data_IF_803762555499
#
_entry.id   IF_803762555499
#
_cell.length_a   1.000
_cell.length_b   1.000
_cell.length_c   1.000
_cell.angle_alpha   90.00
_cell.angle_beta   90.00
_cell.angle_gamma   90.00
#
_symmetry.space_group_name_H-M   'P 1'
#
loop_
_entity.id
_entity.type
_entity.pdbx_description
1 polymer ?
#
# COMPACT_ATOMS: atom_id res chain seq x y z
N UNK A 1 -27.58 3.64 -30.61
CA UNK A 1 -26.82 3.37 -30.14
C UNK A 1 -25.10 2.86 -30.50
N UNK A 2 -24.38 3.90 -30.07
CA UNK A 2 -22.94 3.31 -30.52
C UNK A 2 -22.55 2.43 -29.88
N UNK A 3 -22.01 1.47 -30.21
CA UNK A 3 -21.33 0.58 -29.73
C UNK A 3 -20.43 0.79 -29.14
N UNK A 4 -19.63 1.27 -27.54
CA UNK A 4 -18.28 1.49 -27.25
C UNK A 4 -17.81 0.27 -27.15
N UNK A 5 -16.53 0.44 -27.21
CA UNK A 5 -15.41 -1.02 -27.67
C UNK A 5 -14.63 -0.76 -26.24
N UNK A 6 -14.99 -2.23 -25.53
CA UNK A 6 -14.31 -2.46 -24.26
C UNK A 6 -12.93 -3.40 -24.64
N UNK A 7 -12.02 -2.51 -24.07
CA UNK A 7 -10.44 -3.33 -23.76
C UNK A 7 -10.07 -3.38 -22.54
N UNK A 8 -10.20 -4.92 -22.39
CA UNK A 8 -9.80 -5.51 -20.85
C UNK A 8 -8.48 -5.46 -20.95
N UNK A 9 -8.14 -4.50 -19.45
CA UNK A 9 -6.34 -4.71 -19.15
C UNK A 9 -6.22 -5.71 -18.17
N UNK A 10 -5.31 -5.18 -16.97
CA UNK A 10 -5.03 -6.26 -16.14
C UNK A 10 -5.94 -5.90 -14.88
N UNK A 11 -5.52 -4.30 -14.41
CA UNK A 11 -6.03 -3.48 -13.37
C UNK A 11 -6.80 -2.29 -14.36
N UNK A 12 -7.40 -2.90 -15.15
CA UNK A 12 -8.26 -1.50 -16.11
C UNK A 12 -8.88 -1.96 -17.27
N UNK A 13 -10.10 -1.62 -17.12
CA UNK A 13 -10.99 -1.18 -18.56
C UNK A 13 -11.12 0.12 -19.10
N UNK A 14 -10.70 -0.17 -20.85
CA UNK A 14 -10.56 1.26 -21.55
C UNK A 14 -11.72 1.31 -22.45
N UNK A 15 -12.60 2.14 -22.44
CA UNK A 15 -13.87 2.23 -23.34
C UNK A 15 -13.52 3.28 -24.39
N UNK A 16 -13.68 3.29 -25.56
CA UNK A 16 -13.62 4.45 -26.45
C UNK A 16 -15.41 4.92 -26.57
N UNK A 17 -15.53 5.85 -26.81
CA UNK A 17 -16.96 6.37 -26.36
C UNK A 17 -16.26 8.03 -27.00
N UNK A 18 -17.18 7.83 -28.65
CA UNK A 18 -17.09 8.92 -29.16
C UNK A 18 -15.75 9.86 -29.57
N UNK A 19 -15.59 10.56 -28.81
CA UNK A 19 -14.20 11.22 -28.72
C UNK A 19 -13.58 11.60 -27.19
N UNK A 20 -13.10 10.50 -26.54
CA UNK A 20 -13.21 10.48 -25.58
C UNK A 20 -12.46 9.23 -25.22
N UNK A 21 -11.49 8.62 -24.64
CA UNK A 21 -10.78 7.57 -23.66
C UNK A 21 -11.76 7.56 -22.30
N UNK A 22 -12.29 6.53 -21.81
CA UNK A 22 -12.67 6.65 -20.59
C UNK A 22 -11.70 5.20 -20.19
N UNK A 23 -11.07 5.47 -19.00
CA UNK A 23 -9.92 4.46 -18.15
C UNK A 23 -10.61 4.60 -17.11
N UNK A 24 -11.04 3.05 -16.69
CA UNK A 24 -11.45 2.89 -15.61
C UNK A 24 -10.34 1.90 -14.52
N UNK A 25 -9.90 2.09 -13.66
CA UNK A 25 -9.00 1.32 -12.74
C UNK A 25 -9.13 0.61 -12.21
N UNK A 26 -9.31 -0.92 -11.66
CA UNK A 26 -9.41 -1.45 -11.12
C UNK A 26 -8.67 -1.62 -9.43
N UNK A 27 -9.47 -1.29 -8.40
CA UNK A 27 -8.45 -1.23 -7.06
C UNK A 27 -7.83 -2.86 -6.60
N UNK A 28 -6.93 -2.78 -6.53
CA UNK A 28 -6.10 -4.26 -6.03
C UNK A 28 -6.33 -4.38 -4.86
N UNK A 29 -6.76 -3.49 -4.36
CA UNK A 29 -7.35 -3.82 -2.55
C UNK A 29 -8.41 -4.68 -2.08
N UNK A 30 -9.63 -3.62 -2.90
CA UNK A 30 -10.99 -4.16 -3.19
C UNK A 30 -11.68 -4.99 -3.80
N UNK A 31 -10.82 -4.78 -4.89
CA UNK A 31 -11.19 -5.51 -6.55
C UNK A 31 -12.58 -4.15 -7.17
N UNK A 32 -12.89 -3.27 -6.82
CA UNK A 32 -13.84 -2.44 -7.43
C UNK A 32 -13.02 -1.64 -8.09
N UNK A 33 -14.26 -0.87 -9.06
CA UNK A 33 -13.95 -0.19 -9.63
C UNK A 33 -13.81 1.47 -9.42
N UNK A 34 -12.95 2.33 -9.43
CA UNK A 34 -12.27 3.54 -9.47
C UNK A 34 -13.08 4.39 -10.26
N UNK A 35 -13.26 5.36 -9.66
CA UNK A 35 -13.84 6.59 -10.70
C UNK A 35 -12.73 6.76 -11.93
N UNK A 36 -13.56 6.84 -13.09
CA UNK A 36 -13.29 7.06 -14.45
C UNK A 36 -12.90 7.72 -14.72
N UNK A 37 -11.49 7.69 -15.55
CA UNK A 37 -10.69 9.03 -16.10
C UNK A 37 -11.30 8.98 -17.08
N UNK A 38 -11.53 10.50 -17.61
CA UNK A 38 -11.88 10.54 -18.85
C UNK A 38 -10.83 11.67 -19.81
N UNK A 39 -10.69 10.84 -20.75
CA UNK A 39 -8.83 11.47 -21.68
C UNK A 39 -10.18 11.68 -23.10
N UNK A 40 -10.07 12.86 -23.30
CA UNK A 40 -10.35 13.50 -24.66
C UNK A 40 -9.00 13.21 -25.33
N UNK A 41 -9.81 12.40 -26.84
CA UNK A 41 -8.66 11.79 -28.30
C UNK A 41 -8.12 12.57 -28.37
N UNK A 42 -8.50 13.95 -28.78
CA UNK A 42 -8.08 15.53 -28.77
C UNK A 42 -6.66 15.97 -28.07
N UNK A 43 -6.74 15.09 -26.77
CA UNK A 43 -5.83 15.69 -26.08
C UNK A 43 -4.12 14.91 -25.72
N UNK A 44 -4.25 13.43 -26.90
CA UNK A 44 -3.82 12.74 -26.61
C UNK A 44 -2.80 13.11 -27.68
N UNK A 45 -1.45 13.35 -27.29
CA UNK A 45 -0.35 13.97 -27.97
C UNK A 45 0.68 12.65 -28.57
N UNK A 46 0.54 12.00 -28.19
CA UNK A 46 1.48 10.62 -28.33
C UNK A 46 1.30 9.22 -27.48
N UNK A 47 1.46 8.23 -27.79
CA UNK A 47 1.33 7.08 -27.15
C UNK A 47 2.37 6.21 -27.49
N UNK A 48 2.80 5.12 -26.14
CA UNK A 48 3.65 4.26 -26.56
C UNK A 48 3.07 2.55 -25.78
N UNK A 49 3.64 2.00 -26.70
CA UNK A 49 3.22 0.17 -26.49
C UNK A 49 4.19 -0.60 -26.31
N UNK A 50 4.22 -1.12 -24.92
CA UNK A 50 5.21 -2.31 -24.79
C UNK A 50 4.49 -3.30 -24.51
N UNK A 51 4.77 -4.11 -25.50
CA UNK A 51 4.57 -5.69 -25.48
C UNK A 51 4.43 -6.64 -24.55
N UNK A 52 3.92 -7.55 -23.90
CA UNK A 52 4.55 -8.68 -22.57
C UNK A 52 5.04 -9.23 -22.86
N UNK A 53 6.44 -9.42 -21.81
CA UNK A 53 7.08 -10.12 -21.57
C UNK A 53 6.87 -11.74 -20.77
N UNK A 54 7.55 -12.87 -20.75
CA UNK A 54 7.55 -14.16 -19.67
C UNK A 54 7.56 -13.15 -18.19
N UNK A 55 8.32 -12.43 -18.00
CA UNK A 55 8.14 -11.55 -16.47
C UNK A 55 7.54 -9.98 -16.77
N UNK A 56 7.44 -9.62 -17.64
CA UNK A 56 6.64 -8.14 -17.11
C UNK A 56 5.19 -8.11 -18.18
N UNK A 57 4.21 -7.60 -17.45
CA UNK A 57 3.00 -7.07 -18.38
C UNK A 57 3.18 -5.92 -19.21
N UNK A 58 2.19 -6.07 -20.41
CA UNK A 58 1.99 -4.86 -21.28
C UNK A 58 1.79 -3.70 -21.18
N UNK A 59 1.94 -2.48 -21.50
CA UNK A 59 2.10 -1.30 -21.26
C UNK A 59 1.14 -0.70 -22.51
N UNK A 60 0.12 -0.10 -22.22
CA UNK A 60 -0.06 1.18 -23.26
C UNK A 60 0.26 2.52 -22.65
N UNK A 61 0.79 3.34 -22.75
CA UNK A 61 1.17 4.42 -22.07
C UNK A 61 0.73 5.94 -22.80
N UNK A 62 -0.30 7.08 -22.37
CA UNK A 62 -0.61 7.99 -23.08
C UNK A 62 -0.04 9.30 -22.94
N UNK A 63 0.18 9.89 -23.95
CA UNK A 63 1.21 11.35 -23.43
C UNK A 63 0.06 12.50 -23.43
N UNK A 64 -0.63 12.99 -22.65
CA UNK A 64 -1.38 14.32 -22.70
C UNK A 64 -0.58 15.27 -23.22
N UNK A 65 -1.17 16.37 -23.38
CA UNK A 65 -0.61 17.30 -24.01
C UNK A 65 0.79 17.44 -24.66
N UNK A 66 1.98 17.12 -23.92
CA UNK A 66 3.23 17.64 -24.29
C UNK A 66 4.03 16.34 -24.07
N UNK A 67 4.48 15.23 -25.31
CA UNK A 67 5.71 14.79 -25.43
C UNK A 67 7.15 14.81 -24.74
N UNK A 68 7.30 13.61 -23.73
CA UNK A 68 8.08 14.17 -22.76
C UNK A 68 9.88 13.22 -23.99
N UNK A 69 10.35 13.78 -23.57
CA UNK A 69 11.77 13.31 -24.14
C UNK A 69 12.28 11.85 -23.82
N UNK A 70 11.76 11.37 -22.22
CA UNK A 70 12.60 10.11 -22.08
C UNK A 70 11.26 9.21 -22.06
N UNK A 71 11.19 8.38 -22.63
CA UNK A 71 10.50 7.20 -23.05
C UNK A 71 10.60 5.57 -22.10
N UNK A 72 11.42 5.62 -21.49
CA UNK A 72 11.37 4.50 -20.56
C UNK A 72 9.86 3.14 -20.02
N UNK A 73 10.16 2.09 -20.33
CA UNK A 73 8.65 1.58 -20.26
C UNK A 73 9.38 1.65 -17.97
N UNK A 74 7.79 1.61 -17.66
CA UNK A 74 7.64 1.97 -16.29
C UNK A 74 7.81 0.37 -15.62
N UNK A 75 8.06 0.52 -14.70
CA UNK A 75 8.35 -0.75 -13.09
C UNK A 75 6.76 -1.30 -13.32
N UNK A 76 6.50 -2.46 -13.47
CA UNK A 76 4.70 -3.01 -13.39
C UNK A 76 4.12 -2.10 -11.98
N UNK A 77 4.84 -2.16 -10.98
CA UNK A 77 4.50 -0.64 -10.00
C UNK A 77 4.13 0.63 -9.93
N UNK A 78 4.96 1.17 -10.80
CA UNK A 78 5.17 2.86 -11.38
C UNK A 78 3.85 2.68 -12.46
N UNK A 79 3.74 1.73 -13.37
CA UNK A 79 2.71 1.41 -14.05
C UNK A 79 1.21 1.06 -13.96
N UNK A 80 1.36 0.67 -12.95
CA UNK A 80 -0.24 0.62 -11.71
C UNK A 80 -0.41 1.70 -10.88
N UNK A 81 0.41 2.78 -10.86
CA UNK A 81 0.24 3.81 -10.49
C UNK A 81 0.04 5.39 -11.24
N UNK A 82 0.68 5.01 -12.63
CA UNK A 82 0.19 6.17 -13.41
C UNK A 82 -1.22 6.04 -14.09
N UNK A 83 -2.12 7.51 -13.96
CA UNK A 83 -3.17 7.06 -14.33
C UNK A 83 -3.74 7.38 -15.74
N UNK A 84 -2.45 7.57 -16.71
CA UNK A 84 -2.24 7.59 -18.12
C UNK A 84 -1.15 5.77 -18.62
N UNK A 85 -1.48 5.36 -17.59
CA UNK A 85 -0.54 3.91 -18.11
C UNK A 85 -1.59 3.06 -17.53
N UNK A 86 -2.34 1.90 -18.88
CA UNK A 86 -2.52 0.63 -18.99
C UNK A 86 -2.00 -0.32 -18.89
N UNK A 87 -1.85 -1.13 -18.02
CA UNK A 87 -1.38 -2.59 -17.94
C UNK A 87 -1.93 -3.78 -18.78
N UNK A 88 -1.90 -4.51 -19.39
CA UNK A 88 -2.56 -5.85 -20.03
C UNK A 88 -1.64 -7.18 -20.16
N UNK A 89 -2.39 -8.08 -19.91
CA UNK A 89 -2.24 -9.65 -20.26
C UNK A 89 -1.17 -10.26 -21.31
N UNK A 90 -0.76 -10.91 -22.00
CA UNK A 90 0.01 -11.45 -23.17
C UNK A 90 -1.75 -12.07 -23.87
N UNK A 91 -2.64 -12.03 -23.30
CA UNK A 91 -3.96 -12.68 -23.58
C UNK A 91 -5.10 -11.34 -24.79
N UNK A 92 -4.48 -10.22 -24.31
CA UNK A 92 -4.99 -9.04 -24.68
C UNK A 92 -4.47 -7.99 -25.68
N UNK A 93 -2.59 -8.64 -26.00
CA UNK A 93 -2.35 -7.91 -27.33
C UNK A 93 -2.51 -7.62 -27.69
N UNK A 94 -3.09 -8.60 -28.67
CA UNK A 94 -4.15 -8.54 -29.99
C UNK A 94 -4.69 -6.85 -30.27
N UNK A 95 -5.91 -7.28 -28.92
CA UNK A 95 -6.52 -6.04 -28.77
C UNK A 95 -6.13 -4.32 -28.50
N UNK A 96 -5.17 -4.55 -27.59
CA UNK A 96 -4.25 -3.38 -27.36
C UNK A 96 -3.46 -2.93 -28.37
N UNK A 97 -3.11 -3.74 -29.26
CA UNK A 97 -2.50 -3.43 -30.45
C UNK A 97 -3.58 -2.72 -31.82
N UNK A 98 -4.63 -3.21 -31.61
CA UNK A 98 -5.54 -2.48 -32.64
C UNK A 98 -5.86 -1.13 -31.99
N UNK A 99 -6.04 -1.36 -30.50
CA UNK A 99 -6.31 0.38 -29.93
C UNK A 99 -5.42 1.35 -29.86
N UNK A 100 -4.04 0.91 -30.11
CA UNK A 100 -2.79 1.56 -30.36
C UNK A 100 -2.88 2.26 -31.99
N UNK A 101 -3.12 1.41 -32.55
CA UNK A 101 -3.16 1.62 -33.90
C UNK A 101 -4.26 2.59 -34.43
N UNK A 102 -5.37 2.44 -33.90
CA UNK A 102 -6.56 3.31 -33.94
C UNK A 102 -5.99 4.66 -32.98
N UNK A 103 -5.19 4.89 -31.73
CA UNK A 103 -4.93 6.31 -31.33
C UNK A 103 -3.89 6.59 -32.48
N UNK A 104 -3.22 5.79 -33.18
CA UNK A 104 -2.15 6.62 -33.79
C UNK A 104 -2.65 7.43 -35.02
N UNK A 105 -3.88 6.86 -35.60
CA UNK A 105 -4.20 7.44 -36.59
C UNK A 105 -5.52 8.47 -36.33
N UNK A 106 -5.69 8.46 -34.66
CA UNK A 106 -6.71 9.59 -34.30
C UNK A 106 -5.66 10.84 -34.34
N UNK A 107 -4.24 10.84 -33.34
CA UNK A 107 -3.32 11.64 -33.22
C UNK A 107 -3.14 12.46 -34.85
N UNK A 108 -2.61 11.44 -35.54
CA UNK A 108 -2.50 11.86 -37.05
C UNK A 108 -3.51 13.01 -38.22
N UNK A 109 -4.84 12.63 -37.23
CA UNK A 109 -5.74 13.04 -37.91
C UNK A 109 -6.10 14.33 -37.13
N UNK A 110 -6.23 14.68 -35.78
CA UNK A 110 -5.68 16.07 -35.03
C UNK A 110 -4.93 16.77 -35.54
N UNK A 111 -3.55 16.32 -35.59
CA UNK A 111 -2.48 17.59 -36.40
C UNK A 111 -2.75 17.64 -37.49
N UNK A 112 -3.31 16.79 -38.00
CA UNK A 112 -3.82 17.15 -39.82
C UNK A 112 -4.61 18.47 -39.51
N UNK A 113 -5.39 18.51 -38.80
CA UNK A 113 -6.83 19.24 -38.64
C UNK A 113 -6.33 20.94 -37.75
N UNK A 114 -5.19 20.78 -37.17
CA UNK A 114 -4.55 21.61 -36.42
C UNK A 114 -4.76 21.63 -34.87
N UNK A 115 -5.64 20.66 -34.47
CA UNK A 115 -6.03 20.76 -33.01
C UNK A 115 -4.51 20.45 -32.10
N UNK A 116 -4.16 21.36 -31.57
CA UNK A 116 -3.07 21.60 -30.25
C UNK A 116 -3.20 20.90 -29.26
N UNK A 117 -2.54 19.65 -28.76
CA UNK A 117 -3.31 18.50 -27.79
C UNK A 117 -2.97 19.33 -26.33
N UNK A 118 -2.34 20.30 -26.17
CA UNK A 118 -2.38 21.25 -25.16
C UNK A 118 -2.82 22.12 -24.52
N UNK A 119 -3.83 22.52 -25.62
CA UNK A 119 -5.10 23.58 -24.96
C UNK A 119 -6.02 22.78 -24.87
N UNK A 120 -6.62 21.22 -24.70
CA UNK A 120 -7.67 20.60 -24.58
C UNK A 120 -7.69 20.13 -22.87
N UNK A 121 -8.07 20.83 -22.41
CA UNK A 121 -8.29 20.47 -20.89
C UNK A 121 -8.52 18.59 -20.41
N UNK A 122 -7.49 18.58 -19.74
CA UNK A 122 -7.66 17.28 -19.06
C UNK A 122 -8.26 16.91 -17.50
N UNK A 123 -9.13 16.79 -17.30
CA UNK A 123 -9.40 16.14 -15.77
C UNK A 123 -8.51 14.75 -15.08
N UNK A 124 -7.38 15.20 -15.29
CA UNK A 124 -6.58 13.96 -14.33
C UNK A 124 -6.25 14.74 -12.93
N UNK A 125 -7.14 13.22 -12.25
CA UNK A 125 -7.04 13.53 -10.60
C UNK A 125 -5.38 13.89 -10.16
N UNK A 126 -5.00 14.70 -9.33
CA UNK A 126 -4.14 15.01 -9.12
C UNK A 126 -3.05 14.21 -8.08
N UNK A 127 -1.93 14.02 -8.88
CA UNK A 127 -0.69 13.14 -8.33
C UNK A 127 -1.17 12.86 -6.49
N UNK A 128 -1.38 13.84 -5.50
CA UNK A 128 -1.65 13.85 -4.52
C UNK A 128 -3.02 13.37 -4.07
N UNK A 129 -3.83 13.46 -4.50
CA UNK A 129 -5.20 13.31 -4.15
C UNK A 129 -5.23 11.13 -4.10
N UNK A 130 -4.85 11.09 -5.39
CA UNK A 130 -4.39 9.75 -5.92
C UNK A 130 -3.46 9.21 -4.76
N UNK A 131 -2.65 9.50 -4.30
CA UNK A 131 -1.55 8.98 -3.29
C UNK A 131 -1.62 8.64 -2.04
N UNK A 132 -3.10 9.81 -1.69
CA UNK A 132 -3.46 9.77 -0.40
C UNK A 132 -4.66 8.97 -0.42
N UNK A 133 -5.39 8.69 -1.11
CA UNK A 133 -7.06 8.26 -1.22
C UNK A 133 -5.81 7.04 -1.41
N UNK A 134 -4.97 6.48 -1.63
CA UNK A 134 -4.16 4.81 -2.22
C UNK A 134 -3.60 4.64 -0.68
N UNK A 135 -2.75 5.32 0.14
CA UNK A 135 -2.83 5.73 0.95
C UNK A 135 -3.03 4.68 2.33
N UNK A 136 -4.38 5.51 1.93
CA UNK A 136 -5.36 5.28 3.19
C UNK A 136 -6.19 4.31 2.34
N UNK A 137 -6.23 3.59 1.46
CA UNK A 137 -7.26 2.62 1.13
C UNK A 137 -5.94 1.00 1.68
N UNK A 138 -4.37 1.66 0.92
CA UNK A 138 -3.65 0.35 1.40
C UNK A 138 -3.82 -0.10 3.02
N UNK A 139 -3.74 1.00 3.69
CA UNK A 139 -4.05 1.13 5.19
C UNK A 139 -5.10 0.33 5.71
N UNK A 140 -6.52 0.87 5.20
CA UNK A 140 -7.49 -0.03 5.75
C UNK A 140 -7.42 -1.38 4.77
N UNK A 141 -7.02 -1.86 3.49
CA UNK A 141 -6.89 -3.06 3.03
C UNK A 141 -6.08 -3.93 4.24
N UNK A 142 -4.79 -3.57 4.25
CA UNK A 142 -3.57 -4.01 5.44
C UNK A 142 -4.14 -4.30 6.80
N UNK A 143 -5.27 -3.41 7.29
CA UNK A 143 -6.12 -3.58 8.70
C UNK A 143 -6.57 -4.64 8.51
N UNK A 144 -7.79 -4.64 7.44
CA UNK A 144 -9.03 -6.44 7.38
C UNK A 144 -7.94 -7.07 6.91
N UNK A 145 -6.75 -7.00 6.32
CA UNK A 145 -6.25 -8.70 6.16
C UNK A 145 -5.59 -9.01 7.15
N UNK A 146 -5.31 -8.27 8.47
CA UNK A 146 -4.85 -8.49 9.09
C UNK A 146 -5.79 -9.20 10.51
N UNK A 147 -6.97 -8.65 10.27
CA UNK A 147 -8.37 -8.75 11.42
C UNK A 147 -8.66 -10.68 10.75
N UNK A 148 -8.68 -10.23 9.57
CA UNK A 148 -8.55 -11.85 9.10
C UNK A 148 -7.96 -12.95 9.43
N UNK A 149 -6.69 -12.36 9.49
CA UNK A 149 -5.70 -13.33 9.79
C UNK A 149 -5.73 -13.68 11.32
N UNK A 150 -5.69 -13.21 12.18
CA UNK A 150 -5.36 -13.00 13.52
C UNK A 150 -6.71 -13.26 14.29
N UNK A 151 -7.99 -12.43 13.46
CA UNK A 151 -9.31 -12.79 14.35
C UNK A 151 -9.77 -11.12 14.70
N UNK A 152 -11.40 -11.25 15.23
CA UNK A 152 -11.65 -10.32 15.34
C UNK A 152 -11.00 -9.46 17.04
N UNK A 153 -11.08 -8.60 17.36
CA UNK A 153 -10.17 -7.70 18.30
C UNK A 153 -9.14 -7.73 18.48
N UNK A 154 -8.41 -7.75 17.49
CA UNK A 154 -7.17 -8.22 17.82
C UNK A 154 -6.41 -6.84 18.13
N UNK A 155 -5.95 -6.78 18.89
CA UNK A 155 -4.93 -5.05 19.51
C UNK A 155 -4.10 -3.91 18.26
N UNK A 156 -4.87 -2.88 18.42
CA UNK A 156 -4.79 -1.62 17.99
C UNK A 156 -3.34 -1.48 17.83
N UNK A 157 -2.22 -1.72 18.27
CA UNK A 157 -0.78 -1.45 18.24
C UNK A 157 -0.35 -2.55 17.08
N UNK A 158 -0.90 -3.61 17.56
CA UNK A 158 -0.30 -5.02 16.46
C UNK A 158 -0.78 -4.74 15.21
N UNK A 159 -2.41 -4.17 14.80
CA UNK A 159 -2.62 -3.36 13.46
C UNK A 159 -1.87 -2.68 13.24
N UNK A 160 -1.55 -1.11 13.66
CA UNK A 160 -0.53 -0.02 13.27
C UNK A 160 0.88 -0.51 13.48
N UNK A 161 1.31 -1.29 13.65
CA UNK A 161 2.70 -1.68 13.25
C UNK A 161 2.47 -2.90 11.85
N UNK A 162 1.59 -4.09 11.38
CA UNK A 162 1.57 -4.05 10.71
C UNK A 162 0.91 -3.37 9.30
N UNK A 163 0.16 -2.19 9.44
CA UNK A 163 0.33 -1.25 8.52
C UNK A 163 1.21 -0.77 7.84
N UNK A 164 2.30 -0.10 8.88
CA UNK A 164 3.33 0.04 8.34
C UNK A 164 4.45 -0.72 7.60
N UNK A 165 4.11 -2.05 8.22
CA UNK A 165 4.85 -2.86 7.45
C UNK A 165 4.85 -3.31 5.63
N UNK A 166 3.37 -2.76 5.02
CA UNK A 166 3.05 -2.84 4.16
C UNK A 166 2.25 -4.49 4.09
N UNK A 167 3.36 -5.06 2.94
CA UNK A 167 2.30 -6.67 2.38
C UNK A 167 2.93 -7.30 3.47
N UNK A 168 1.82 -7.98 3.46
CA UNK A 168 1.59 -9.55 4.75
C UNK A 168 1.41 -10.46 3.86
N UNK A 169 2.15 -10.53 2.81
CA UNK A 169 1.68 -12.07 1.84
C UNK A 169 2.85 -12.87 2.47
N UNK A 170 2.58 -14.18 3.03
CA UNK A 170 3.43 -15.47 3.37
C UNK A 170 3.71 -15.06 4.77
N UNK A 171 3.40 -13.99 5.84
CA UNK A 171 3.82 -13.59 6.57
C UNK A 171 2.46 -14.02 7.84
N UNK A 172 1.16 -14.62 7.65
CA UNK A 172 0.87 -15.36 8.62
C UNK A 172 0.50 -16.06 9.00
N UNK A 173 1.13 -17.16 9.67
CA UNK A 173 1.86 -17.81 10.81
C UNK A 173 2.70 -17.47 11.64
N UNK A 174 3.41 -16.20 11.16
CA UNK A 174 4.29 -15.40 11.84
C UNK A 174 4.16 -14.51 12.60
N UNK A 175 2.52 -14.29 11.94
CA UNK A 175 1.58 -12.74 12.48
C UNK A 175 0.73 -13.48 13.78
N UNK A 176 0.51 -14.68 13.66
CA UNK A 176 -0.47 -15.20 14.82
C UNK A 176 0.91 -15.52 16.21
N UNK A 177 2.01 -16.41 15.50
CA UNK A 177 2.70 -16.07 16.69
C UNK A 177 3.22 -15.30 17.34
N UNK A 178 3.62 -14.37 16.59
CA UNK A 178 3.88 -13.40 17.36
C UNK A 178 2.96 -12.67 18.34
N UNK A 179 1.26 -12.42 17.99
CA UNK A 179 0.69 -11.73 18.41
C UNK A 179 0.55 -12.96 19.83
N UNK A 180 0.45 -14.10 20.18
CA UNK A 180 0.36 -14.72 21.08
C UNK A 180 1.10 -15.23 22.01
N UNK A 181 2.57 -14.63 21.65
CA UNK A 181 4.09 -14.22 22.52
C UNK A 181 3.92 -13.42 22.93
N UNK A 182 2.95 -12.24 22.54
CA UNK A 182 2.97 -11.01 23.59
C UNK A 182 1.90 -10.90 24.83
N UNK A 183 2.88 -10.15 26.32
CA UNK A 183 2.14 -10.29 27.17
C UNK A 183 0.57 -8.94 26.88
N UNK A 184 -0.01 -8.99 28.25
CA UNK A 184 -1.26 -8.21 28.21
C UNK A 184 -0.79 -6.81 28.12
N UNK A 185 0.49 -6.38 28.74
CA UNK A 185 1.74 -5.34 29.47
C UNK A 185 2.26 -5.04 28.47
N UNK A 186 2.37 -5.45 27.22
CA UNK A 186 3.46 -5.28 26.27
C UNK A 186 2.68 -4.37 25.18
N UNK A 187 3.21 -3.41 24.63
CA UNK A 187 2.50 -3.01 23.37
C UNK A 187 4.14 -2.90 22.04
N UNK A 188 3.15 -3.36 21.29
CA UNK A 188 4.15 -3.56 19.54
C UNK A 188 4.56 -1.84 19.34
N UNK A 189 5.59 -1.46 19.47
CA UNK A 189 6.25 -0.23 18.37
C UNK A 189 6.14 -0.24 17.33
N UNK A 190 7.35 -1.33 16.52
CA UNK A 190 7.54 -1.45 15.31
C UNK A 190 7.87 -2.60 15.19
N UNK A 191 7.64 -3.14 13.79
CA UNK A 191 7.68 -4.35 13.27
C UNK A 191 7.99 -4.38 11.78
N UNK A 192 8.69 -5.47 11.95
CA UNK A 192 9.89 -5.23 10.43
C UNK A 192 10.16 -6.79 9.94
N UNK A 193 9.73 -7.25 8.35
CA UNK A 193 9.84 -8.09 8.11
C UNK A 193 11.21 -8.58 6.84
N UNK A 194 11.81 -9.80 7.74
CA UNK A 194 13.62 -9.95 7.40
C UNK A 194 14.24 -10.93 7.20
N UNK A 195 15.31 -11.81 7.79
CA UNK A 195 15.93 -12.73 7.28
C UNK A 195 16.43 -13.22 8.81
N UNK A 196 16.39 -14.28 9.64
CA UNK A 196 17.22 -14.44 10.33
C UNK A 196 17.49 -15.61 10.38
N UNK A 197 19.32 -15.97 10.36
CA UNK A 197 19.70 -17.45 10.04
C UNK A 197 19.15 -18.04 8.85
N UNK A 198 19.23 -17.34 8.16
CA UNK A 198 19.00 -17.71 6.75
C UNK A 198 17.51 -18.00 6.28
N UNK A 199 16.71 -18.47 6.89
CA UNK A 199 15.21 -18.29 7.01
C UNK A 199 13.88 -16.82 6.88
N UNK A 200 13.15 -16.39 6.50
CA UNK A 200 12.32 -15.29 6.86
C UNK A 200 11.94 -15.42 8.14
N UNK A 201 11.80 -14.06 8.24
CA UNK A 201 11.72 -14.11 10.01
C UNK A 201 10.81 -12.52 9.83
N UNK A 202 10.61 -12.13 11.16
CA UNK A 202 9.88 -11.13 11.52
C UNK A 202 10.53 -10.54 12.79
N UNK A 203 11.02 -9.35 12.78
CA UNK A 203 11.88 -8.44 13.75
C UNK A 203 10.54 -8.08 14.12
N UNK A 204 9.61 -7.80 16.00
CA UNK A 204 9.06 -7.03 16.55
C UNK A 204 9.58 -6.23 17.10
N UNK A 205 9.73 -5.20 18.06
CA UNK A 205 10.00 -4.13 19.17
C UNK A 205 8.67 -4.20 19.78
N UNK A 206 8.86 -4.05 20.74
CA UNK A 206 7.81 -3.80 21.95
C UNK A 206 8.79 -2.92 22.79
N UNK A 207 7.81 -2.54 23.90
CA UNK A 207 7.81 -1.55 24.70
C UNK A 207 8.86 -2.68 26.18
N UNK A 208 8.85 -3.53 25.98
CA UNK A 208 9.95 -4.57 27.29
C UNK A 208 11.08 -5.51 26.35
N UNK A 209 10.75 -5.75 25.08
CA UNK A 209 11.75 -6.88 24.43
C UNK A 209 11.83 -6.38 22.80
N UNK A 210 12.84 -6.89 22.21
CA UNK A 210 12.60 -7.47 21.00
C UNK A 210 11.91 -8.89 20.55
N UNK A 211 11.54 -9.55 19.69
CA UNK A 211 11.29 -10.58 19.36
C UNK A 211 11.48 -10.73 17.91
N UNK A 212 12.49 -12.32 17.71
CA UNK A 212 12.64 -12.42 16.27
C UNK A 212 11.65 -14.00 16.21
N UNK A 213 10.73 -13.72 15.60
CA UNK A 213 9.59 -15.23 15.24
C UNK A 213 10.76 -15.54 13.36
N UNK A 214 10.90 -16.85 13.30
CA UNK A 214 11.53 -16.90 12.23
C UNK A 214 10.00 -17.82 11.76
N UNK A 215 9.77 -17.89 10.49
CA UNK A 215 9.22 -18.79 9.39
C UNK A 215 10.04 -19.40 8.57
N UNK A 216 10.20 -21.07 9.20
CA UNK A 216 10.55 -21.91 8.45
C UNK A 216 9.41 -22.76 7.54
N UNK A 217 9.33 -23.27 6.33
CA UNK A 217 8.66 -23.89 5.47
C UNK A 217 7.29 -24.46 6.24
N UNK A 218 7.74 -25.27 7.37
CA UNK A 218 6.93 -25.98 7.81
C UNK A 218 6.56 -25.61 9.53
N UNK A 219 7.20 -24.60 9.72
CA UNK A 219 7.11 -24.45 11.40
C UNK A 219 7.55 -22.59 11.60
N UNK A 220 6.70 -22.12 12.45
CA UNK A 220 7.24 -20.85 12.97
C UNK A 220 7.11 -21.04 14.49
N UNK A 221 8.29 -20.33 14.84
CA UNK A 221 8.49 -20.43 16.20
C UNK A 221 9.60 -18.64 16.72
N UNK A 222 9.38 -18.53 17.80
CA UNK A 222 9.91 -17.74 18.66
C UNK A 222 12.00 -18.08 18.52
N UNK A 223 12.18 -17.55 17.99
CA UNK A 223 13.51 -18.09 18.21
C UNK A 223 14.45 -16.86 19.06
N UNK A 224 14.12 -15.73 19.08
CA UNK A 224 14.85 -14.99 20.26
C UNK A 224 14.12 -14.22 20.65
N UNK A 225 14.65 -13.47 21.94
CA UNK A 225 14.11 -12.65 22.90
C UNK A 225 15.20 -12.31 24.17
N UNK A 226 15.10 -10.77 23.31
CA UNK A 226 16.19 -9.84 24.06
C UNK A 226 15.52 -8.87 24.85
N UNK A 227 15.78 -8.60 25.89
CA UNK A 227 14.85 -7.80 26.65
C UNK A 227 15.78 -6.15 26.37
N UNK A 228 14.97 -5.46 26.38
CA UNK A 228 15.27 -3.75 25.72
C UNK A 228 16.05 -3.11 26.98
N UNK A 229 16.27 -3.10 28.12
CA UNK A 229 16.86 -2.32 29.05
C UNK A 229 18.66 -2.51 28.58
N UNK A 230 19.01 -3.43 28.00
CA UNK A 230 20.72 -3.21 27.52
C UNK A 230 20.44 -3.66 26.37
N UNK A 231 19.35 -3.09 25.32
CA UNK A 231 20.27 -3.67 24.22
C UNK A 231 21.04 -2.47 23.01
N UNK A 232 21.68 -2.82 22.74
CA UNK A 232 22.15 -1.96 20.96
C UNK A 232 22.09 -2.20 19.79
N UNK A 233 21.33 -1.52 18.99
CA UNK A 233 21.12 -1.54 17.62
C UNK A 233 22.21 -1.16 16.81
N UNK A 234 22.40 -1.73 15.38
CA UNK A 234 23.76 -1.46 14.51
C UNK A 234 22.85 -0.62 13.16
N UNK A 235 22.67 0.01 13.02
CA UNK A 235 22.04 -0.31 11.63
C UNK A 235 23.00 0.09 10.22
N UNK A 236 23.38 -0.99 9.74
CA UNK A 236 24.43 -1.23 8.47
C UNK A 236 23.46 -1.71 6.71
N UNK A 237 23.28 -0.23 6.31
CA UNK A 237 23.00 -0.41 4.99
C UNK A 237 23.38 -1.23 4.00
N UNK A 238 22.88 -1.66 3.06
CA UNK A 238 24.11 -2.39 1.76
C UNK A 238 22.79 -1.82 0.66
N UNK A 239 23.11 -2.00 -0.69
CA UNK A 239 22.61 -1.97 -1.98
C UNK A 239 21.44 -1.46 -1.79
N UNK A 240 20.36 -2.84 -1.70
CA UNK A 240 18.41 -2.92 -1.76
C UNK A 240 18.13 -2.55 -0.25
N UNK A 241 19.04 -3.56 0.40
CA UNK A 241 18.15 -3.77 1.60
C UNK A 241 19.01 -3.21 2.92
N UNK A 242 19.08 -3.36 3.87
CA UNK A 242 20.22 -3.62 5.14
C UNK A 242 20.15 -4.35 6.09
N UNK A 243 20.86 -4.13 6.75
CA UNK A 243 21.28 -5.45 8.25
C UNK A 243 20.77 -4.45 9.70
N UNK A 244 20.54 -5.25 10.31
CA UNK A 244 20.43 -4.90 12.10
C UNK A 244 21.31 -5.64 12.47
N UNK A 245 22.19 -5.26 13.38
CA UNK A 245 22.74 -6.20 14.44
C UNK A 245 22.05 -5.55 15.97
N UNK A 246 21.95 -6.42 16.23
CA UNK A 246 20.67 -6.46 17.68
C UNK A 246 21.69 -7.13 18.82
N UNK A 247 22.41 -6.33 19.88
CA UNK A 247 23.30 -7.07 20.85
C UNK A 247 22.64 -6.81 22.36
N UNK A 248 22.56 -8.06 23.05
CA UNK A 248 22.70 -7.30 24.57
C UNK A 248 24.08 -7.98 25.20
N UNK A 249 24.25 -8.53 26.36
CA UNK A 249 25.70 -8.74 26.96
C UNK A 249 25.55 -10.01 26.54
N UNK A 250 24.87 -11.06 26.43
CA UNK A 250 25.12 -12.41 26.13
C UNK A 250 25.02 -12.94 24.77
N UNK A 251 24.78 -12.20 24.15
CA UNK A 251 24.24 -12.40 22.75
C UNK A 251 24.21 -11.81 21.55
N UNK A 252 24.88 -11.44 20.20
CA UNK A 252 24.24 -10.68 19.06
C UNK A 252 23.52 -11.72 18.07
N UNK A 253 22.60 -11.09 17.86
CA UNK A 253 21.81 -11.08 16.58
C UNK A 253 22.08 -10.71 15.26
N UNK A 254 21.74 -10.73 13.99
CA UNK A 254 21.67 -10.34 13.45
C UNK A 254 20.61 -10.70 12.47
N UNK A 255 19.85 -9.16 11.69
CA UNK A 255 18.81 -9.57 10.48
C UNK A 255 19.10 -8.90 9.59
N UNK A 256 18.87 -9.34 8.26
CA UNK A 256 19.52 -9.18 7.00
C UNK A 256 17.54 -8.80 6.38
N UNK A 257 17.82 -8.08 5.07
CA UNK A 257 16.65 -7.91 4.34
C UNK A 257 15.59 -7.38 4.37
N UNK A 258 16.53 -5.92 5.76
CA UNK A 258 15.41 -5.20 6.29
C UNK A 258 15.55 -4.23 5.42
N UNK A 259 13.67 -3.30 4.51
CA UNK A 259 13.91 -2.14 4.40
C UNK A 259 14.98 -1.00 4.98
N UNK A 260 15.07 -0.37 4.54
CA UNK A 260 15.84 1.13 4.59
C UNK A 260 15.28 1.85 5.42
N UNK A 261 13.93 2.13 5.40
CA UNK A 261 13.33 3.29 6.12
C UNK A 261 13.39 2.69 7.83
N UNK A 262 12.57 1.59 7.68
CA UNK A 262 11.98 0.66 8.90
C UNK A 262 13.36 0.45 9.55
N UNK A 263 14.38 -0.25 8.60
CA UNK A 263 15.52 -0.51 9.73
C UNK A 263 16.19 0.61 10.36
N UNK A 264 15.86 1.82 9.85
CA UNK A 264 17.34 2.53 10.37
C UNK A 264 16.08 3.41 11.64
N UNK A 265 15.10 3.48 11.22
CA UNK A 265 13.68 3.63 12.49
C UNK A 265 13.63 2.82 13.90
N UNK A 266 14.11 1.51 13.60
CA UNK A 266 13.71 0.42 14.13
C UNK A 266 14.99 0.74 15.36
N UNK A 267 16.57 1.05 14.63
CA UNK A 267 17.70 0.86 15.47
C UNK A 267 17.71 2.53 15.87
N UNK A 268 17.38 3.28 15.48
CA UNK A 268 16.97 4.87 16.65
C UNK A 268 16.07 4.26 17.79
N UNK A 269 14.98 3.36 17.39
CA UNK A 269 13.70 3.26 18.39
C UNK A 269 14.76 2.51 19.73
N UNK A 270 15.55 1.78 19.61
CA UNK A 270 15.83 0.80 19.93
C UNK A 270 17.08 1.65 21.15
N UNK A 271 17.85 2.66 20.19
CA UNK A 271 18.78 3.30 21.27
C UNK A 271 17.83 4.75 21.71
N UNK A 272 16.71 4.74 21.21
CA UNK A 272 16.16 6.07 21.80
C UNK A 272 15.35 5.80 23.30
N UNK A 273 14.69 4.23 23.31
CA UNK A 273 13.89 4.06 24.15
C UNK A 273 14.82 4.24 26.00
N UNK A 274 14.49 5.17 26.36
CA UNK A 274 15.11 5.11 28.26
C UNK A 274 14.37 4.50 28.87
N UNK A 275 14.99 3.74 29.42
CA UNK A 275 14.46 2.94 30.85
C UNK A 275 13.27 3.56 31.43
N UNK A 276 12.13 3.13 31.86
CA UNK A 276 11.47 3.08 32.84
C UNK A 276 12.15 2.77 33.80
N UNK A 277 11.99 3.92 35.16
CA UNK A 277 12.50 3.19 36.26
C UNK A 277 10.90 2.46 36.81
N UNK A 278 10.75 1.52 37.57
CA UNK A 278 9.79 1.72 38.13
C UNK A 278 8.62 2.26 38.38
N UNK A 279 7.60 1.65 37.45
CA UNK A 279 6.62 2.62 37.80
C UNK A 279 5.72 2.01 39.49
N UNK A 280 6.05 2.80 40.06
CA UNK A 280 4.66 3.13 40.86
C UNK A 280 2.86 3.46 40.46
N UNK A 281 1.92 2.71 40.40
CA UNK A 281 1.12 3.06 40.10
C UNK A 281 0.83 4.43 40.24
N UNK A 282 0.03 4.97 38.89
CA UNK A 282 -0.69 6.23 39.17
C UNK A 282 -1.27 6.32 37.61
N UNK A 283 -2.21 6.38 37.50
CA UNK A 283 -3.47 6.91 36.91
C UNK A 283 -3.26 7.31 35.44
N UNK A 284 -4.29 6.29 34.56
CA UNK A 284 -5.29 7.29 33.03
C UNK A 284 -5.21 8.07 32.55
N UNK A 285 -5.29 8.08 31.20
CA UNK A 285 -6.06 8.86 30.47
C UNK A 285 -5.39 10.32 29.38
N UNK A 286 -4.41 9.57 28.77
CA UNK A 286 -4.55 10.64 27.57
C UNK A 286 -5.81 10.76 26.36
N UNK A 287 -6.86 11.54 26.83
CA UNK A 287 -7.44 11.90 25.92
C UNK A 287 -7.38 11.89 24.68
N UNK A 288 -7.18 11.15 23.21
CA UNK A 288 -7.44 11.54 22.38
C UNK A 288 -8.18 12.58 21.88
N UNK A 289 -7.88 13.87 21.74
CA UNK A 289 -8.36 15.26 21.85
C UNK A 289 -9.87 15.47 20.27
N UNK A 290 -10.55 14.59 20.04
CA UNK A 290 -11.17 14.12 18.55
C UNK A 290 -12.86 14.47 19.76
N UNK A 291 -13.07 15.36 19.00
CA UNK A 291 -14.54 16.04 19.66
C UNK A 291 -15.49 14.28 18.94
N UNK A 292 -15.98 14.12 20.01
CA UNK A 292 -17.14 12.89 19.82
C UNK A 292 -18.50 13.13 18.63
N UNK A 293 -18.90 14.63 18.64
CA UNK A 293 -19.58 15.12 17.29
C UNK A 293 -18.85 14.84 16.01
N UNK A 294 -17.47 15.58 16.30
CA UNK A 294 -16.57 15.60 14.44
C UNK A 294 -16.45 14.28 14.44
N UNK A 295 -16.07 13.27 15.04
CA UNK A 295 -15.88 12.06 15.00
C UNK A 295 -17.61 10.98 13.93
N UNK A 296 -18.95 11.89 14.46
CA UNK A 296 -20.01 11.24 14.09
C UNK A 296 -20.50 11.75 13.05
N UNK A 297 -20.02 13.12 12.58
CA UNK A 297 -19.60 13.70 11.51
C UNK A 297 -19.74 13.07 10.21
N UNK A 298 -18.29 12.60 10.51
CA UNK A 298 -17.04 12.19 9.03
C UNK A 298 -17.76 10.75 9.17
N UNK A 299 -18.24 10.11 10.21
CA UNK A 299 -18.47 8.46 10.16
C UNK A 299 -20.12 9.21 9.04
N UNK A 300 -20.72 9.98 8.81
CA UNK A 300 -22.30 10.29 8.32
C UNK A 300 -21.07 10.33 6.62
N UNK A 301 -20.20 11.14 6.40
CA UNK A 301 -19.67 11.77 5.67
C UNK A 301 -18.90 10.06 4.94
N UNK A 302 -18.47 9.69 5.41
CA UNK A 302 -18.44 8.41 4.74
C UNK A 302 -19.26 6.97 4.81
N UNK A 303 -20.35 6.97 5.36
CA UNK A 303 -21.26 6.79 4.57
C UNK A 303 -22.06 6.98 3.96
N UNK A 304 -22.50 8.26 3.50
CA UNK A 304 -23.17 9.31 2.25
C UNK A 304 -22.17 8.73 1.02
N UNK A 305 -20.85 8.61 1.41
CA UNK A 305 -20.14 8.34 0.01
C UNK A 305 -19.74 6.97 -0.40
N UNK A 306 -20.76 6.38 0.36
CA UNK A 306 -20.80 4.76 -0.09
C UNK A 306 -19.60 3.91 0.26
N UNK A 307 -19.11 4.61 1.69
CA UNK A 307 -17.46 3.85 1.80
C UNK A 307 -17.35 2.38 2.93
N UNK A 308 -18.96 3.33 4.04
CA UNK A 308 -18.88 2.08 4.75
C UNK A 308 -20.73 1.51 4.48
N UNK A 309 -20.74 0.30 4.66
CA UNK A 309 -21.93 -0.10 4.54
C UNK A 309 -23.05 0.20 5.55
N UNK A 310 -23.90 -0.03 5.87
CA UNK A 310 -25.40 0.02 6.68
C UNK A 310 -24.97 -0.43 8.16
N UNK A 311 -24.39 -1.69 7.80
CA UNK A 311 -24.36 -2.67 9.29
C UNK A 311 -22.99 -1.49 9.89
N UNK A 312 -22.03 -1.40 8.97
CA UNK A 312 -20.44 -0.89 9.63
C UNK A 312 -20.74 0.54 10.37
N UNK A 313 -21.53 1.39 9.11
CA UNK A 313 -21.94 2.42 10.21
C UNK A 313 -22.79 2.20 11.23
N UNK A 314 -23.37 1.72 11.28
CA UNK A 314 -24.54 1.48 13.27
C UNK A 314 -23.30 1.17 13.93
N UNK A 315 -22.83 0.22 14.02
CA UNK A 315 -21.66 -1.03 14.69
C UNK A 315 -20.84 0.72 15.41
N UNK A 316 -20.27 1.24 14.04
CA UNK A 316 -19.11 2.27 14.15
C UNK A 316 -19.67 3.13 15.40
N UNK A 317 -21.21 4.12 14.78
CA UNK A 317 -22.15 4.85 15.48
C UNK A 317 -22.44 4.36 16.85
N UNK A 318 -22.67 2.93 16.82
CA UNK A 318 -22.88 2.70 18.14
C UNK A 318 -21.69 2.70 19.34
N UNK A 319 -20.90 2.94 18.88
CA UNK A 319 -19.27 2.80 19.57
C UNK A 319 -18.94 4.11 20.00
N UNK A 320 -19.35 5.14 18.98
CA UNK A 320 -18.87 6.73 19.40
C UNK A 320 -20.19 7.27 20.27
N UNK A 321 -21.18 6.70 20.33
CA UNK A 321 -22.28 7.16 21.08
C UNK A 321 -22.32 6.55 23.02
N UNK A 322 -21.52 5.10 23.15
CA UNK A 322 -21.77 4.91 24.18
C UNK A 322 -20.15 5.56 24.48
N UNK A 323 -19.35 6.73 24.09
CA UNK A 323 -18.37 7.23 24.31
C UNK A 323 -18.80 8.97 24.81
N UNK A 324 -19.84 9.19 24.43
CA UNK A 324 -20.91 10.50 24.54
C UNK A 324 -20.98 10.16 26.12
#
# INVERSE_FOLDING_TARGET
MSSSVCYQGFYSKVFVDSDSLVVVYTDIATGGDLPPIRIPVAAVAAIRLYVPTALKLGQLRLFVGVVPVATDQLSTNAATRDPLTVTFDKKAVGDFTALATWLDQSIAYNQSVGTDPTGVPVDLPSTEDTDTARSELETVSTRLAVEKILGPGVREDVLAACVHTGSLFGWKQSLQAFANALTSDEVVELWLPGRFAGGAAILGLTTSRVLIVRSDLDRTKIDAVLRTPQLRAEWIERWNTGLIKIADPTRELKVSGLDKAGGRLFASHVIASPRPAAATEHGSSERDGTDPYTALARLGDLHDAGVLTDTEFEDAKSVLLRKL
#
